data_IF_062305496715
#
_entry.id   IF_062305496715
#
_cell.length_a   1.000
_cell.length_b   1.000
_cell.length_c   1.000
_cell.angle_alpha   90.00
_cell.angle_beta   90.00
_cell.angle_gamma   90.00
#
_symmetry.space_group_name_H-M   'P 1'
#
loop_
_entity.id
_entity.type
_entity.pdbx_description
1 polymer ?
#
# COMPACT_ATOMS: atom_id res chain seq x y z
N UNK A 1 3.84 -6.08 50.27
CA UNK A 1 4.81 -5.78 49.36
C UNK A 1 3.98 -5.88 48.12
N UNK A 2 3.51 -5.01 47.26
CA UNK A 2 2.58 -5.25 46.24
C UNK A 2 3.46 -5.26 45.16
N UNK A 3 3.49 -6.41 44.34
CA UNK A 3 4.02 -6.45 42.91
C UNK A 3 3.71 -5.01 41.62
N UNK A 4 4.53 -4.45 41.82
CA UNK A 4 4.24 -3.60 40.34
C UNK A 4 4.42 -3.88 39.26
N UNK A 5 3.70 -4.76 37.97
CA UNK A 5 3.27 -4.77 37.29
C UNK A 5 3.64 -3.85 36.60
N UNK A 6 4.51 -3.52 35.74
CA UNK A 6 4.87 -2.90 35.02
C UNK A 6 3.97 -2.99 33.17
N UNK A 7 2.98 -3.02 33.33
CA UNK A 7 2.02 -3.12 31.78
C UNK A 7 3.12 -2.13 30.58
N UNK A 8 3.60 -2.92 30.03
CA UNK A 8 3.90 -3.04 28.77
C UNK A 8 2.85 -1.78 28.16
N UNK A 9 2.92 -0.54 27.79
CA UNK A 9 2.54 0.27 27.16
C UNK A 9 1.93 -0.34 25.95
N UNK A 10 0.59 -0.07 25.59
CA UNK A 10 0.12 -1.04 24.79
C UNK A 10 0.64 -0.57 23.10
N UNK A 11 1.50 -1.47 22.57
CA UNK A 11 2.23 -1.09 21.71
C UNK A 11 0.91 -0.67 20.30
N UNK A 12 1.38 0.74 19.95
CA UNK A 12 0.53 1.74 18.53
C UNK A 12 0.74 0.82 17.45
N UNK A 13 -0.58 0.84 16.74
CA UNK A 13 -0.60 -0.18 15.27
C UNK A 13 -1.04 0.49 14.38
N UNK A 14 -0.73 0.63 13.12
CA UNK A 14 -1.79 0.85 12.21
C UNK A 14 -2.07 0.06 11.22
N UNK A 15 -3.87 0.05 11.01
CA UNK A 15 -4.27 -1.37 10.39
C UNK A 15 -4.79 -0.37 8.89
N UNK A 16 -4.54 -1.37 7.55
CA UNK A 16 -4.88 -0.84 6.37
C UNK A 16 -6.00 -1.93 5.81
N UNK A 17 -6.72 -1.34 5.70
CA UNK A 17 -7.77 -2.22 4.87
C UNK A 17 -7.85 -1.81 3.05
N UNK A 18 -7.73 -2.58 2.28
CA UNK A 18 -7.29 -1.97 1.07
C UNK A 18 -8.63 -3.12 0.01
N UNK A 19 -9.93 -1.88 -0.27
CA UNK A 19 -10.75 -2.46 -0.83
C UNK A 19 -10.03 -2.56 -2.43
N UNK A 20 -10.24 -3.66 -3.25
CA UNK A 20 -10.17 -4.22 -4.86
C UNK A 20 -11.23 -4.16 -5.62
N UNK A 21 -11.55 -3.20 -6.40
CA UNK A 21 -12.74 -2.96 -6.86
C UNK A 21 -11.80 -3.11 -9.04
N UNK A 22 -12.96 -3.22 -9.45
CA UNK A 22 -12.84 -3.07 -11.19
C UNK A 22 -12.04 -2.14 -11.18
N UNK A 23 -11.22 -2.29 -12.40
CA UNK A 23 -10.35 -3.57 -13.39
C UNK A 23 -10.04 -4.07 -12.21
N UNK A 24 -9.68 -4.23 -11.73
CA UNK A 24 -8.22 -4.97 -10.80
C UNK A 24 -8.62 -6.03 -10.10
N UNK A 25 -9.93 -6.35 -9.88
CA UNK A 25 -10.51 -7.53 -9.12
C UNK A 25 -10.97 -8.67 -9.86
N UNK A 26 -11.13 -7.82 -11.68
CA UNK A 26 -11.28 -8.92 -12.74
C UNK A 26 -10.02 -8.97 -13.26
N UNK A 27 -8.99 -7.96 -13.72
CA UNK A 27 -8.44 -8.70 -14.68
C UNK A 27 -7.38 -9.20 -13.70
N UNK A 28 -7.51 -9.14 -12.25
CA UNK A 28 -5.86 -9.26 -11.69
C UNK A 28 -5.12 -7.93 -11.18
N UNK A 29 -3.76 -7.70 -10.83
CA UNK A 29 -2.93 -7.11 -10.91
C UNK A 29 -1.97 -7.52 -9.66
N UNK A 30 -1.19 -6.03 -9.11
CA UNK A 30 -0.29 -6.33 -8.03
C UNK A 30 -0.60 -4.94 -7.25
N UNK A 31 -0.97 -5.00 -5.95
CA UNK A 31 -0.32 -3.93 -4.79
C UNK A 31 0.67 -3.80 -4.41
N UNK A 32 1.49 -3.06 -4.10
CA UNK A 32 2.81 -2.37 -3.33
C UNK A 32 2.26 -1.92 -2.24
N UNK A 33 2.51 -2.21 -1.26
CA UNK A 33 2.44 -2.04 0.07
C UNK A 33 3.54 -1.63 0.92
N UNK A 34 3.80 0.19 0.70
CA UNK A 34 5.23 0.39 1.14
C UNK A 34 4.62 1.54 2.61
N UNK A 35 4.84 0.57 3.90
CA UNK A 35 5.26 1.27 5.16
C UNK A 35 6.15 1.95 6.07
N UNK A 36 6.33 3.12 6.10
CA UNK A 36 7.11 4.30 7.15
C UNK A 36 6.66 4.78 8.10
N UNK A 37 7.15 4.73 8.90
CA UNK A 37 7.43 5.27 10.52
C UNK A 37 7.57 6.55 10.24
N UNK A 38 6.67 6.98 11.16
CA UNK A 38 6.06 8.73 11.44
C UNK A 38 6.25 8.99 13.08
N UNK A 39 6.48 10.27 13.70
CA UNK A 39 6.59 10.41 15.26
C UNK A 39 5.82 10.09 15.46
N UNK A 40 5.19 9.06 16.89
CA UNK A 40 4.15 8.86 17.87
C UNK A 40 3.11 9.91 17.73
N UNK A 41 3.60 11.00 18.41
CA UNK A 41 3.13 12.25 17.85
C UNK A 41 2.08 12.87 16.56
N UNK A 42 2.63 13.17 15.70
CA UNK A 42 2.30 13.09 14.54
C UNK A 42 0.78 12.09 14.55
N UNK A 43 1.34 10.40 14.46
CA UNK A 43 0.58 9.31 14.21
C UNK A 43 -0.36 9.57 15.13
N UNK A 44 -0.49 10.21 16.42
CA UNK A 44 -1.69 10.62 17.03
C UNK A 44 -2.71 11.44 16.49
N UNK A 45 -2.28 12.54 15.75
CA UNK A 45 -3.15 13.39 14.81
C UNK A 45 -3.85 13.20 13.93
N UNK A 46 -3.61 11.57 13.44
CA UNK A 46 -3.94 11.42 11.86
C UNK A 46 -5.78 10.86 12.49
N UNK A 47 -6.30 11.49 11.48
CA UNK A 47 -7.57 10.61 11.82
C UNK A 47 -7.83 9.08 11.13
N UNK A 48 -8.39 8.07 11.83
CA UNK A 48 -8.58 7.02 11.62
C UNK A 48 -10.22 6.74 11.23
N UNK A 49 -10.29 6.16 10.07
CA UNK A 49 -11.58 5.47 9.60
C UNK A 49 -12.37 5.10 11.09
N UNK A 50 -11.37 4.14 11.83
CA UNK A 50 -12.10 3.03 12.88
C UNK A 50 -10.65 3.47 14.10
N UNK A 51 -11.38 4.03 15.27
CA UNK A 51 -10.28 3.68 16.01
C UNK A 51 -10.42 2.64 17.47
N UNK A 52 -9.57 1.93 17.92
CA UNK A 52 -9.65 1.66 19.39
C UNK A 52 -10.24 2.36 20.53
N UNK A 53 -11.01 2.18 21.58
CA UNK A 53 -11.57 3.25 22.63
C UNK A 53 -10.84 4.06 23.49
N UNK A 54 -9.59 2.69 23.55
CA UNK A 54 -8.22 3.33 23.69
C UNK A 54 -7.03 4.12 22.84
N UNK A 55 -7.26 4.48 21.86
CA UNK A 55 -6.35 4.83 20.86
C UNK A 55 -5.19 4.68 20.29
N UNK A 56 -4.83 2.79 20.68
CA UNK A 56 -3.76 2.42 20.12
C UNK A 56 -3.22 1.91 19.05
N UNK A 57 -4.71 1.81 18.34
CA UNK A 57 -4.86 1.00 17.24
C UNK A 57 -5.97 2.24 16.43
N UNK A 58 -5.43 2.62 14.72
CA UNK A 58 -6.45 3.58 13.42
C UNK A 58 -6.25 2.23 12.58
N UNK A 59 -7.69 2.02 12.27
CA UNK A 59 -7.83 1.45 10.86
C UNK A 59 -8.07 3.03 9.88
N UNK A 60 -7.25 2.57 8.94
CA UNK A 60 -7.30 3.18 7.46
C UNK A 60 -7.74 2.63 6.25
N UNK A 61 -8.95 3.19 5.47
CA UNK A 61 -9.45 2.06 4.30
C UNK A 61 -8.68 3.35 3.18
N UNK A 62 -8.84 2.68 1.83
CA UNK A 62 -8.52 2.93 0.65
C UNK A 62 -9.05 1.62 -0.20
N UNK A 63 -9.34 2.61 -1.65
CA UNK A 63 -9.70 1.76 -2.31
C UNK A 63 -8.70 1.73 -3.73
N UNK A 64 -8.63 0.69 -4.32
CA UNK A 64 -7.70 0.37 -5.66
C UNK A 64 -8.37 -0.31 -7.08
N UNK A 65 -7.99 0.40 -8.00
CA UNK A 65 -8.78 0.41 -8.84
C UNK A 65 -7.80 -0.33 -10.41
N UNK A 66 -6.64 0.44 -10.25
CA UNK A 66 -5.49 0.22 -11.27
C UNK A 66 -4.75 -1.40 -11.19
N UNK A 67 -4.79 -1.92 -12.03
CA UNK A 67 -4.00 -3.47 -11.91
C UNK A 67 -2.59 -3.19 -11.29
N UNK A 68 -1.88 -1.43 -11.68
CA UNK A 68 -0.36 -1.60 -10.85
C UNK A 68 -0.87 -0.38 -9.17
N UNK A 69 -1.26 -1.04 -8.62
CA UNK A 69 -1.53 0.21 -7.60
C UNK A 69 -0.15 0.09 -6.50
N UNK A 70 0.11 0.99 -5.56
CA UNK A 70 1.00 1.45 -4.94
C UNK A 70 0.21 2.27 -3.66
N UNK A 71 0.43 1.79 -2.50
CA UNK A 71 -0.16 2.53 -1.35
C UNK A 71 1.34 2.48 -0.42
N UNK A 72 1.44 4.03 -0.11
CA UNK A 72 2.84 4.57 0.83
C UNK A 72 1.67 4.26 2.25
N UNK A 73 2.04 4.00 3.26
CA UNK A 73 1.01 4.15 4.66
C UNK A 73 2.04 4.47 6.03
N UNK A 74 1.58 5.47 6.69
CA UNK A 74 2.37 5.63 7.56
C UNK A 74 2.22 5.04 8.88
N UNK A 75 2.83 4.57 9.69
CA UNK A 75 2.32 3.93 10.86
C UNK A 75 3.29 4.66 12.17
N UNK A 76 3.06 4.38 13.42
CA UNK A 76 3.83 4.86 14.27
C UNK A 76 4.95 4.31 14.77
N UNK A 77 6.22 5.07 14.96
CA UNK A 77 7.72 4.72 14.68
C UNK A 77 7.75 3.40 16.35
N UNK A 78 7.26 4.06 17.41
CA UNK A 78 7.24 2.91 18.24
C UNK A 78 6.34 1.47 18.28
N UNK A 79 5.96 1.75 16.78
CA UNK A 79 4.69 0.50 16.46
C UNK A 79 4.67 -0.62 15.47
N UNK A 80 3.44 -0.75 15.29
CA UNK A 80 3.36 -1.76 14.04
C UNK A 80 2.28 -1.00 12.60
N UNK A 81 2.22 -2.24 12.27
CA UNK A 81 1.34 -2.14 10.71
C UNK A 81 0.88 -3.64 10.43
N UNK A 82 -0.18 -2.98 9.98
CA UNK A 82 -0.74 -4.56 9.42
C UNK A 82 -2.07 -4.15 8.17
N UNK A 83 -1.82 -4.77 7.05
CA UNK A 83 -2.98 -5.00 6.26
C UNK A 83 -3.38 -5.82 5.38
N UNK A 84 -4.71 -5.88 5.26
CA UNK A 84 -5.50 -6.64 4.46
C UNK A 84 -6.23 -6.67 3.31
N UNK A 85 -6.19 -7.25 1.96
CA UNK A 85 -7.04 -6.62 0.73
C UNK A 85 -8.66 -7.49 1.19
N UNK A 86 -9.70 -6.66 0.66
CA UNK A 86 -10.65 -7.42 0.52
C UNK A 86 -11.43 -6.69 -0.55
N UNK A 87 -12.68 -7.62 -1.74
CA UNK A 87 -13.04 -7.41 -2.33
C UNK A 87 -14.53 -5.72 -2.62
N UNK A 88 -14.30 -5.21 -3.42
CA UNK A 88 -15.49 -4.47 -3.18
C UNK A 88 -17.21 -4.77 -2.85
N UNK A 89 -17.66 -4.49 -1.97
CA UNK A 89 -18.96 -4.96 -1.68
C UNK A 89 -20.31 -4.77 -3.25
N UNK A 90 -19.55 -4.46 -3.98
CA UNK A 90 -20.59 -4.81 -5.29
C UNK A 90 -20.19 -5.88 -6.00
N UNK A 91 -18.92 -6.56 -5.84
CA UNK A 91 -18.54 -7.51 -6.36
C UNK A 91 -18.74 -8.89 -6.06
N UNK A 92 -19.83 -9.09 -5.97
CA UNK A 92 -20.88 -10.20 -5.57
C UNK A 92 -19.76 -11.35 -5.63
N UNK A 93 -20.10 -11.85 -7.01
CA UNK A 93 -19.51 -12.80 -7.65
C UNK A 93 -18.33 -13.48 -7.68
N UNK A 94 -16.82 -12.32 -7.35
CA UNK A 94 -15.67 -12.61 -8.05
C UNK A 94 -14.99 -12.67 -6.06
N UNK A 95 -14.85 -13.95 -5.90
CA UNK A 95 -13.69 -13.81 -4.81
C UNK A 95 -12.74 -13.54 -4.80
N UNK A 96 -11.93 -12.86 -4.03
CA UNK A 96 -10.97 -12.21 -4.00
C UNK A 96 -9.63 -13.25 -3.55
N UNK A 97 -8.89 -13.56 -4.56
CA UNK A 97 -7.95 -14.26 -4.34
C UNK A 97 -6.41 -13.29 -4.80
N UNK A 98 -5.23 -13.69 -3.53
CA UNK A 98 -4.54 -13.08 -3.37
C UNK A 98 -3.02 -13.74 -3.06
N UNK A 99 -1.77 -13.22 -3.37
CA UNK A 99 -0.77 -13.77 -3.16
C UNK A 99 0.47 -12.73 -2.52
N UNK A 100 0.84 -12.77 -1.17
CA UNK A 100 2.41 -12.01 -0.88
C UNK A 100 3.42 -12.78 -2.16
N UNK A 101 3.94 -12.20 -2.67
CA UNK A 101 4.85 -12.42 -3.86
C UNK A 101 6.39 -12.08 -3.69
N UNK A 102 6.31 -10.83 -2.56
CA UNK A 102 7.36 -9.94 -2.43
C UNK A 102 8.03 -9.39 -0.98
N UNK A 103 8.47 -9.68 -0.21
CA UNK A 103 9.26 -8.61 1.07
C UNK A 103 10.13 -7.81 0.82
N UNK A 104 10.59 -6.60 0.76
CA UNK A 104 11.69 -6.20 0.67
C UNK A 104 11.96 -4.54 1.33
N UNK A 105 12.45 -3.63 0.82
CA UNK A 105 12.61 -2.45 0.79
C UNK A 105 13.39 -1.90 -1.01
N UNK A 106 13.41 -0.35 -0.47
CA UNK A 106 13.05 0.24 -1.96
C UNK A 106 13.96 1.37 -1.61
N UNK A 107 14.54 2.05 -2.51
CA UNK A 107 15.01 3.48 -2.82
C UNK A 107 14.27 3.62 -3.91
N UNK A 108 13.57 4.74 -4.12
CA UNK A 108 13.38 5.57 -5.67
C UNK A 108 13.00 7.24 -5.23
N UNK A 109 12.42 7.78 -6.03
CA UNK A 109 12.29 9.27 -6.38
C UNK A 109 10.70 9.17 -5.74
N UNK A 110 10.38 9.76 -5.07
CA UNK A 110 8.86 10.09 -5.00
C UNK A 110 8.37 10.65 -5.87
N UNK A 111 7.35 10.78 -6.38
CA UNK A 111 6.51 10.99 -8.08
C UNK A 111 6.45 12.22 -8.00
N UNK A 112 5.91 12.98 -6.44
CA UNK A 112 5.57 14.80 -6.09
C UNK A 112 6.76 15.16 -5.90
N UNK A 113 6.79 14.76 -5.50
CA UNK A 113 8.45 15.41 -4.56
C UNK A 113 9.89 15.43 -5.23
N UNK A 114 9.71 14.46 -6.22
CA UNK A 114 10.93 14.49 -6.68
C UNK A 114 12.51 14.19 -6.41
N UNK A 115 12.16 13.51 -4.94
CA UNK A 115 13.38 13.68 -3.91
C UNK A 115 13.42 11.93 -3.52
N UNK A 116 14.60 11.88 -3.46
CA UNK A 116 15.05 10.39 -3.04
C UNK A 116 14.78 10.05 -2.17
N UNK A 117 13.55 8.89 -1.74
CA UNK A 117 12.86 8.46 -0.34
C UNK A 117 13.32 6.63 -0.08
N UNK A 118 14.12 6.58 0.88
CA UNK A 118 13.93 5.47 1.03
C UNK A 118 12.51 4.81 1.27
N UNK A 119 12.36 3.48 0.79
CA UNK A 119 11.24 2.37 1.85
C UNK A 119 11.64 1.64 2.38
N UNK A 120 11.57 1.55 4.05
CA UNK A 120 11.85 0.16 4.79
C UNK A 120 11.23 -0.75 4.86
N UNK A 121 10.41 -0.87 4.52
CA UNK A 121 9.32 -1.91 4.29
C UNK A 121 8.50 -1.69 2.72
N UNK A 122 8.67 -2.68 2.16
CA UNK A 122 7.63 -3.38 1.29
C UNK A 122 6.88 -4.56 1.09
N UNK A 123 6.13 -4.77 0.83
CA UNK A 123 5.12 -5.65 0.53
C UNK A 123 4.45 -5.57 -0.71
N UNK A 124 4.99 -6.81 -1.76
CA UNK A 124 4.20 -6.79 -3.00
C UNK A 124 3.20 -8.09 -2.79
N UNK A 125 1.85 -7.27 -3.38
CA UNK A 125 0.75 -8.92 -3.20
C UNK A 125 -0.24 -8.76 -4.63
N UNK A 126 0.25 -10.17 -4.98
CA UNK A 126 -0.48 -10.02 -6.43
C UNK A 126 -1.62 -10.39 -6.21
N UNK A 127 -2.61 -9.89 -6.92
CA UNK A 127 -4.21 -10.01 -6.97
C UNK A 127 -4.24 -11.18 -8.47
N UNK A 128 -5.18 -12.16 -8.07
CA UNK A 128 -4.83 -13.23 -9.11
C UNK A 128 -6.79 -12.27 -10.43
N UNK A 129 -6.58 -12.87 -11.27
CA UNK A 129 -7.28 -12.45 -12.58
C UNK A 129 -7.13 -12.51 -13.90
N UNK A 130 -7.92 -12.50 -14.97
CA UNK A 130 -7.64 -12.99 -15.84
C UNK A 130 -6.64 -12.31 -17.11
N UNK A 131 -5.77 -11.53 -16.67
CA UNK A 131 -5.07 -10.97 -17.38
C UNK A 131 -3.50 -10.56 -16.74
N UNK A 132 -3.32 -10.24 -15.71
CA UNK A 132 -2.28 -9.88 -15.11
C UNK A 132 -1.68 -11.44 -14.11
N UNK A 133 -0.22 -11.90 -14.50
CA UNK A 133 -0.45 -13.33 -13.69
C UNK A 133 0.99 -13.00 -12.95
N UNK A 134 1.13 -13.71 -12.13
CA UNK A 134 2.02 -13.47 -10.84
C UNK A 134 3.71 -12.76 -11.36
N UNK A 135 3.77 -13.44 -12.33
CA UNK A 135 5.13 -13.18 -12.97
C UNK A 135 5.08 -11.73 -13.15
N UNK A 136 4.28 -11.33 -13.44
CA UNK A 136 3.71 -9.98 -14.18
C UNK A 136 3.96 -8.75 -12.63
N UNK A 137 2.88 -9.49 -11.49
CA UNK A 137 3.79 -8.88 -10.44
C UNK A 137 4.78 -8.45 -9.88
N UNK A 138 5.43 -9.23 -9.93
CA UNK A 138 6.87 -9.50 -9.82
C UNK A 138 8.18 -8.34 -10.86
N UNK A 139 7.32 -8.24 -11.87
CA UNK A 139 7.88 -7.49 -12.85
C UNK A 139 7.45 -6.03 -12.71
N UNK A 140 6.31 -6.11 -12.16
CA UNK A 140 6.16 -4.34 -11.44
C UNK A 140 7.13 -4.19 -10.49
N UNK A 141 7.15 -5.00 -9.53
CA UNK A 141 8.11 -4.66 -8.07
C UNK A 141 9.18 -4.18 -8.72
N UNK A 142 9.82 -4.58 -9.41
CA UNK A 142 11.35 -3.97 -10.01
C UNK A 142 11.21 -2.95 -11.16
N UNK A 143 10.16 -2.76 -11.44
CA UNK A 143 10.02 -1.63 -12.27
C UNK A 143 8.85 -0.40 -12.22
N UNK A 144 8.21 -0.34 -11.06
CA UNK A 144 7.06 0.55 -11.00
C UNK A 144 7.56 2.05 -10.37
N UNK A 145 9.22 2.24 -10.43
CA UNK A 145 9.87 3.55 -9.92
C UNK A 145 9.81 4.22 -10.94
N UNK A 146 10.81 3.08 -12.17
CA UNK A 146 10.48 4.39 -13.72
C UNK A 146 9.50 5.80 -13.94
N UNK A 147 8.28 5.35 -13.96
CA UNK A 147 7.49 6.30 -14.12
C UNK A 147 7.39 7.73 -13.03
N UNK A 148 8.08 7.32 -12.05
CA UNK A 148 8.08 8.69 -11.21
C UNK A 148 9.18 9.29 -11.33
N UNK A 149 10.27 8.88 -12.45
CA UNK A 149 11.52 9.73 -12.81
C UNK A 149 11.17 10.85 -14.26
N UNK A 150 9.90 10.00 -14.67
CA UNK A 150 9.76 10.99 -15.26
C UNK A 150 8.89 12.04 -15.53
N UNK A 151 9.13 12.73 -16.51
CA UNK A 151 8.24 14.39 -16.51
C UNK A 151 6.97 13.88 -17.05
N UNK A 152 6.99 13.02 -17.64
CA UNK A 152 5.59 12.97 -18.83
C UNK A 152 4.25 13.37 -17.76
N UNK A 153 3.30 13.85 -18.31
CA UNK A 153 2.11 13.75 -17.52
C UNK A 153 1.51 13.05 -17.46
N UNK A 154 0.18 12.13 -16.41
CA UNK A 154 -0.15 11.23 -16.85
C UNK A 154 0.08 10.05 -16.69
N UNK A 155 1.04 9.77 -16.18
CA UNK A 155 1.88 8.36 -15.58
C UNK A 155 1.06 8.18 -14.59
N UNK A 156 0.70 8.33 -13.56
CA UNK A 156 -0.20 7.94 -12.39
C UNK A 156 -1.00 9.37 -11.58
N UNK A 157 -1.50 8.38 -11.09
CA UNK A 157 -2.67 9.26 -9.82
C UNK A 157 -2.96 9.25 -8.56
N UNK A 158 -2.01 10.12 -8.00
CA UNK A 158 -1.92 9.94 -6.47
C UNK A 158 -3.27 10.50 -5.74
N UNK A 159 -3.91 9.78 -4.87
CA UNK A 159 -4.44 9.88 -3.88
C UNK A 159 -4.02 10.00 -2.61
N UNK A 160 -4.90 11.28 -1.62
CA UNK A 160 -4.25 11.14 -0.27
C UNK A 160 -5.30 10.61 0.51
N UNK A 161 -4.91 9.57 1.61
CA UNK A 161 -5.45 9.23 2.90
C UNK A 161 -5.02 9.96 3.97
N UNK A 162 -5.42 9.90 5.36
CA UNK A 162 -5.09 10.38 6.65
C UNK A 162 -3.47 10.08 6.91
N UNK A 163 -3.12 8.59 6.67
CA UNK A 163 -1.89 8.11 7.13
C UNK A 163 -1.15 7.66 5.62
N UNK A 164 -1.73 8.46 4.65
CA UNK A 164 -0.70 8.58 3.52
C UNK A 164 -1.26 8.91 2.16
N UNK A 165 -0.78 7.84 0.99
CA UNK A 165 -1.53 7.75 -0.41
C UNK A 165 -1.34 6.48 -0.97
N UNK A 166 -2.30 6.85 -2.25
CA UNK A 166 -2.29 5.93 -3.29
C UNK A 166 -2.17 6.33 -4.57
N UNK A 167 -0.71 5.02 -5.40
CA UNK A 167 -0.36 6.04 -6.36
C UNK A 167 -0.83 4.49 -7.19
N UNK A 168 -1.69 5.31 -7.78
CA UNK A 168 -2.32 3.96 -9.49
C UNK A 168 -1.70 4.74 -10.38
N UNK A 169 -0.69 3.68 -11.10
CA UNK A 169 -0.10 3.76 -12.30
C UNK A 169 -1.88 3.70 -13.41
N UNK A 170 -0.99 4.66 -14.55
CA UNK A 170 -1.97 4.69 -15.68
C UNK A 170 -2.01 3.16 -16.48
N UNK A 171 -3.06 2.98 -17.29
CA UNK A 171 -2.49 1.86 -18.36
C UNK A 171 -1.49 2.41 -19.60
N UNK A 172 -1.66 3.56 -19.78
CA UNK A 172 -0.37 4.16 -20.75
C UNK A 172 1.07 3.28 -19.97
N UNK A 173 1.31 4.06 -18.69
CA UNK A 173 2.35 3.79 -17.82
C UNK A 173 2.71 2.27 -17.89
N UNK A 174 1.80 1.84 -17.55
CA UNK A 174 1.61 -0.13 -17.24
C UNK A 174 2.11 -0.56 -18.55
N UNK A 175 1.58 0.02 -19.51
CA UNK A 175 2.20 -0.63 -20.58
C UNK A 175 3.40 -0.49 -21.67
N UNK A 176 3.81 1.10 -20.61
CA UNK A 176 5.25 1.73 -21.04
C UNK A 176 6.52 1.04 -20.17
N UNK A 177 6.01 1.01 -18.97
CA UNK A 177 7.47 0.68 -18.13
C UNK A 177 7.22 -0.63 -17.31
N UNK A 178 6.09 -1.05 -17.41
CA UNK A 178 5.83 -2.57 -16.82
C UNK A 178 6.12 -3.65 -17.73
N UNK A 179 7.11 -4.15 -18.42
CA UNK A 179 7.52 -5.63 -19.05
C UNK A 179 8.59 -5.72 -18.78
N UNK A 180 8.83 -6.81 -18.85
CA UNK A 180 10.25 -8.20 -18.68
C UNK A 180 11.02 -7.38 -19.76
N UNK A 181 12.72 -6.89 -19.13
CA UNK A 181 13.30 -6.16 -19.54
C UNK A 181 14.47 -6.92 -20.08
N UNK A 182 14.19 -8.05 -19.78
CA UNK A 182 15.15 -9.23 -20.52
C UNK A 182 15.08 -9.99 -21.62
#
# INVERSE_FOLDING_TARGET
MAATGCAKQPTLSSRLIVTVDAPMLEQGGAVIVSARPIADRQWRLLEGARSTKAGYEKEFQVTVASPASIIELHYPESGTYSFKLQPAARAKTHQLQSRRVLIGQADLTDPQTKRQVHWPSMSVVHVSGSTYPEGWARILASTFDVPFKSDAPDNYVISSFPAGRVIALTPKAIDTYVRDTN
#
